data_IF_851340216297
#
_entry.id   IF_851340216297
#
_cell.length_a   1.000
_cell.length_b   1.000
_cell.length_c   1.000
_cell.angle_alpha   90.00
_cell.angle_beta   90.00
_cell.angle_gamma   90.00
#
_symmetry.space_group_name_H-M   'P 1'
#
loop_
_entity.id
_entity.type
_entity.pdbx_description
1 polymer ?
#
# COMPACT_ATOMS: atom_id res chain seq x y z
N UNK A 1 12.16 -7.73 -2.44
CA UNK A 1 12.56 -8.35 -1.38
C UNK A 1 11.23 -9.09 -0.50
N UNK A 2 11.60 -9.72 0.15
CA UNK A 2 10.36 -10.30 1.47
C UNK A 2 10.43 -9.99 2.75
N UNK A 3 9.88 -9.45 3.39
CA UNK A 3 10.16 -9.44 4.80
C UNK A 3 8.60 -9.11 5.48
N UNK A 4 8.46 -9.71 7.01
CA UNK A 4 7.28 -9.89 7.62
C UNK A 4 6.24 -10.44 6.84
N UNK A 5 6.17 -10.96 5.80
CA UNK A 5 5.00 -11.89 4.62
C UNK A 5 4.72 -10.46 3.92
N UNK A 6 5.82 -9.71 3.45
CA UNK A 6 5.05 -8.64 2.74
C UNK A 6 6.67 -8.58 1.67
N UNK A 7 6.26 -8.45 0.30
CA UNK A 7 6.82 -8.20 -0.82
C UNK A 7 7.10 -7.14 -0.96
N UNK A 8 8.33 -6.15 -1.17
CA UNK A 8 8.79 -5.11 -0.85
C UNK A 8 9.76 -5.17 -2.04
N UNK A 9 9.35 -3.67 -3.21
CA UNK A 9 10.19 -3.62 -4.13
C UNK A 9 11.69 -2.84 -4.40
N UNK A 10 12.33 -2.91 -2.87
CA UNK A 10 13.05 -2.11 -2.27
C UNK A 10 14.48 -1.74 -3.92
N UNK A 11 14.79 -3.15 -4.81
CA UNK A 11 15.58 -2.71 -6.21
C UNK A 11 14.90 -1.51 -6.95
N UNK A 12 13.69 -1.29 -6.84
CA UNK A 12 13.10 -0.20 -7.76
C UNK A 12 13.66 1.16 -6.91
N UNK A 13 13.74 0.83 -5.87
CA UNK A 13 13.79 2.39 -5.35
C UNK A 13 15.57 2.67 -5.62
N UNK A 14 16.20 1.35 -5.27
CA UNK A 14 17.53 1.79 -5.82
C UNK A 14 18.21 2.35 -6.81
N UNK A 15 17.26 1.55 -8.22
CA UNK A 15 17.43 2.35 -9.61
C UNK A 15 17.32 3.41 -10.18
N UNK A 16 15.94 3.78 -8.99
CA UNK A 16 15.41 5.15 -9.17
C UNK A 16 16.73 6.47 -8.80
N UNK A 17 16.96 5.94 -7.51
CA UNK A 17 18.10 6.85 -6.69
C UNK A 17 19.16 7.32 -7.31
N UNK A 18 20.24 5.81 -8.42
CA UNK A 18 20.61 5.69 -8.97
C UNK A 18 20.80 6.62 -10.72
N UNK A 19 19.64 6.16 -10.77
CA UNK A 19 19.44 6.87 -12.53
C UNK A 19 19.14 8.37 -11.90
N UNK A 20 18.87 8.98 -11.65
CA UNK A 20 18.44 10.43 -11.08
C UNK A 20 19.65 11.16 -9.97
N UNK A 21 20.78 10.22 -9.69
CA UNK A 21 21.99 10.24 -8.97
C UNK A 21 21.75 11.16 -7.70
N UNK A 22 20.57 10.75 -6.73
CA UNK A 22 20.16 11.82 -5.76
C UNK A 22 21.39 11.02 -5.00
N UNK A 23 21.76 12.47 -3.61
CA UNK A 23 22.86 12.37 -2.54
C UNK A 23 22.57 11.75 -1.12
N UNK A 24 21.45 12.38 -1.21
CA UNK A 24 20.94 11.81 0.78
C UNK A 24 19.55 11.73 0.74
N UNK A 25 18.89 10.28 0.63
CA UNK A 25 17.86 9.79 0.19
C UNK A 25 17.23 9.38 2.26
N UNK A 26 15.74 9.98 2.41
CA UNK A 26 15.09 10.02 3.73
C UNK A 26 14.44 8.38 3.18
N UNK A 27 14.52 8.08 4.24
CA UNK A 27 13.53 6.29 4.31
C UNK A 27 12.50 6.55 5.25
N UNK A 28 11.33 6.64 5.08
CA UNK A 28 10.33 6.33 5.67
C UNK A 28 9.37 5.53 5.60
N UNK A 29 9.02 4.60 6.63
CA UNK A 29 8.45 3.07 6.91
C UNK A 29 7.60 3.42 8.08
N UNK A 30 6.57 2.41 7.53
CA UNK A 30 5.20 2.26 8.80
C UNK A 30 6.14 1.58 9.65
N UNK A 31 5.00 1.23 10.91
CA UNK A 31 5.60 0.73 12.67
C UNK A 31 6.10 -0.44 12.12
N UNK A 32 5.41 -1.57 11.55
CA UNK A 32 5.02 -3.00 11.19
C UNK A 32 6.30 -3.26 10.39
N UNK A 33 6.88 -2.20 9.85
CA UNK A 33 8.12 -2.93 8.95
C UNK A 33 9.39 -2.36 9.49
N UNK A 34 9.08 -0.83 10.49
CA UNK A 34 10.82 -0.75 10.97
C UNK A 34 11.38 -1.56 11.51
N UNK A 35 10.43 -2.61 12.49
CA UNK A 35 11.31 -3.59 12.99
C UNK A 35 12.69 -4.35 11.75
N UNK A 36 12.06 -4.48 10.58
CA UNK A 36 13.10 -5.21 9.91
C UNK A 36 13.78 -3.82 9.18
N UNK A 37 13.87 -2.70 9.38
CA UNK A 37 14.65 -1.35 8.67
C UNK A 37 16.56 -1.47 8.51
N UNK A 38 16.65 -2.07 8.85
CA UNK A 38 17.94 -2.38 9.07
C UNK A 38 19.01 -3.12 7.44
N UNK A 39 17.61 -4.24 7.48
CA UNK A 39 17.75 -4.86 6.21
C UNK A 39 17.35 -4.30 4.97
N UNK A 40 16.44 -3.00 4.86
CA UNK A 40 16.43 -2.33 4.17
C UNK A 40 17.74 -1.59 4.01
N UNK A 41 18.12 -0.80 4.80
CA UNK A 41 19.33 -0.08 4.49
C UNK A 41 20.55 -0.33 4.25
N UNK A 42 20.81 -2.01 5.02
CA UNK A 42 22.00 -2.39 4.28
C UNK A 42 21.91 -2.47 2.78
N UNK A 43 20.53 -3.27 2.47
CA UNK A 43 20.20 -3.53 0.68
C UNK A 43 20.93 -2.22 0.10
N UNK A 44 20.38 -0.72 0.76
CA UNK A 44 20.14 0.19 -0.40
C UNK A 44 21.88 0.53 -0.08
N UNK A 45 22.09 0.37 1.15
CA UNK A 45 23.90 0.88 1.43
C UNK A 45 24.60 0.23 0.57
N UNK A 46 24.38 -1.17 -0.04
CA UNK A 46 24.62 -1.76 -1.11
C UNK A 46 24.86 -1.34 -2.61
N UNK A 47 23.47 -1.22 -3.04
CA UNK A 47 23.28 -0.86 -4.41
C UNK A 47 23.58 0.78 -4.99
N UNK A 48 23.31 1.61 -4.01
CA UNK A 48 23.18 3.15 -3.43
C UNK A 48 24.37 3.83 -3.55
N UNK A 49 25.02 5.20 -3.93
CA UNK A 49 26.45 5.55 -3.35
C UNK A 49 25.78 7.26 -2.93
N UNK A 50 24.66 7.54 -1.82
CA UNK A 50 24.00 8.19 -1.38
C UNK A 50 24.11 7.50 0.11
N UNK A 51 24.05 8.56 0.60
CA UNK A 51 23.36 8.73 2.25
C UNK A 51 22.28 8.91 2.38
N UNK A 52 22.06 7.67 3.35
CA UNK A 52 20.70 7.03 3.20
C UNK A 52 20.21 7.74 5.26
N UNK A 53 19.20 8.16 5.56
CA UNK A 53 18.09 9.02 6.47
C UNK A 53 17.43 8.13 7.04
N UNK A 54 17.39 7.42 8.40
CA UNK A 54 16.00 6.82 8.46
C UNK A 54 15.27 7.61 9.07
N UNK A 55 13.87 7.99 8.82
CA UNK A 55 12.93 8.93 9.57
C UNK A 55 12.37 7.85 10.76
N UNK A 56 13.08 8.41 12.30
CA UNK A 56 12.07 7.80 13.12
C UNK A 56 11.11 7.92 14.03
N UNK A 57 10.83 9.28 13.58
CA UNK A 57 9.07 9.29 13.56
C UNK A 57 7.87 8.21 13.04
N UNK A 58 6.75 8.33 13.39
CA UNK A 58 5.71 7.16 12.97
C UNK A 58 5.30 8.19 11.92
N UNK A 59 4.45 6.59 11.14
CA UNK A 59 4.31 7.30 9.73
C UNK A 59 3.01 6.12 9.40
N UNK A 60 2.07 7.01 9.50
CA UNK A 60 0.98 6.07 9.33
C UNK A 60 -0.20 6.15 8.34
N UNK A 61 0.92 6.83 7.05
CA UNK A 61 0.09 6.45 5.80
C UNK A 61 0.88 7.45 4.75
N UNK A 62 0.49 7.22 3.50
CA UNK A 62 1.01 8.78 2.63
C UNK A 62 0.85 9.89 2.90
N UNK A 63 -0.16 10.01 3.79
CA UNK A 63 -0.71 11.12 3.75
C UNK A 63 0.13 12.46 4.79
N UNK A 64 1.48 11.46 5.62
CA UNK A 64 1.81 11.89 6.59
C UNK A 64 3.62 11.79 5.92
N UNK A 65 3.56 12.64 4.97
CA UNK A 65 4.72 12.83 4.89
C UNK A 65 5.68 14.12 5.42
N UNK A 66 6.82 13.69 5.85
CA UNK A 66 7.86 14.72 6.28
C UNK A 66 8.39 15.60 6.10
N UNK A 67 8.05 15.69 5.00
CA UNK A 67 8.40 16.60 3.83
C UNK A 67 9.28 18.14 4.19
N UNK A 68 8.18 18.91 5.12
CA UNK A 68 8.66 20.66 5.35
C UNK A 68 9.78 20.25 6.75
N UNK A 69 9.74 18.84 7.57
CA UNK A 69 10.38 18.72 8.31
C UNK A 69 12.15 18.59 7.76
N UNK A 70 12.13 17.61 6.51
CA UNK A 70 13.44 17.72 6.08
C UNK A 70 14.07 18.84 5.30
N UNK A 71 13.46 19.51 4.97
CA UNK A 71 14.07 21.24 4.23
C UNK A 71 15.53 21.43 5.15
N UNK A 72 15.55 20.89 6.23
CA UNK A 72 17.25 21.77 6.88
C UNK A 72 18.20 20.47 7.03
N UNK A 73 17.49 18.90 6.25
CA UNK A 73 18.62 17.74 6.44
C UNK A 73 19.33 17.63 5.15
N UNK A 74 19.42 18.94 3.89
CA UNK A 74 19.77 18.73 2.81
C UNK A 74 19.56 17.20 1.93
N UNK A 75 18.15 16.80 2.14
CA UNK A 75 17.55 15.84 1.79
C UNK A 75 17.24 15.98 0.02
N UNK A 76 17.04 15.68 -0.91
CA UNK A 76 17.48 15.85 -2.00
C UNK A 76 16.16 14.25 -2.43
N UNK A 77 15.98 13.06 -2.21
CA UNK A 77 14.76 12.56 -2.41
C UNK A 77 14.46 11.45 -1.53
N UNK A 78 13.10 10.88 -1.34
CA UNK A 78 12.18 10.19 0.00
C UNK A 78 12.04 8.96 -1.26
N UNK A 79 12.15 7.88 -0.15
CA UNK A 79 11.80 7.12 0.02
C UNK A 79 10.49 6.48 0.55
N UNK A 80 9.04 6.79 0.49
CA UNK A 80 8.69 6.30 1.46
C UNK A 80 7.82 4.60 1.05
N UNK A 81 7.64 3.57 2.29
CA UNK A 81 7.61 2.01 2.21
C UNK A 81 6.60 1.74 2.54
N UNK A 82 5.41 1.14 2.19
CA UNK A 82 4.23 0.80 2.66
C UNK A 82 3.10 1.39 2.10
N UNK A 83 2.94 2.37 1.33
CA UNK A 83 1.62 3.08 1.12
C UNK A 83 1.89 3.23 -0.57
N UNK A 84 0.65 3.39 -0.99
CA UNK A 84 0.69 3.80 -2.31
C UNK A 84 0.87 5.44 -2.57
N UNK A 85 0.94 5.93 -3.18
CA UNK A 85 0.42 7.67 -3.32
C UNK A 85 -0.78 8.11 -4.03
N UNK A 86 -0.97 9.72 -2.81
CA UNK A 86 -2.10 9.80 -2.91
C UNK A 86 -2.05 10.63 -3.97
N UNK A 87 -2.62 10.33 -5.40
CA UNK A 87 -2.94 10.88 -6.56
C UNK A 87 -3.60 12.60 -6.67
N UNK A 88 -4.11 12.86 -5.90
CA UNK A 88 -4.27 14.75 -5.29
C UNK A 88 -3.32 15.30 -4.60
N UNK A 89 -2.06 14.75 -4.01
CA UNK A 89 -1.24 15.34 -3.56
C UNK A 89 -0.21 15.11 -4.84
N UNK A 90 0.23 16.01 -5.17
CA UNK A 90 1.19 16.00 -6.27
C UNK A 90 2.38 16.97 -5.85
N UNK A 91 2.21 17.85 -5.07
CA UNK A 91 3.29 19.20 -4.84
C UNK A 91 4.11 18.85 -3.53
N UNK A 92 5.01 17.62 -3.76
CA UNK A 92 6.05 17.46 -2.88
C UNK A 92 7.30 18.37 -2.56
N UNK A 93 7.59 18.87 -2.13
CA UNK A 93 8.92 19.58 -2.11
C UNK A 93 10.31 19.24 -2.34
N UNK A 94 10.42 17.64 -1.65
CA UNK A 94 11.16 16.87 -2.01
C UNK A 94 10.57 15.95 -2.99
N UNK A 95 10.96 14.92 -3.99
CA UNK A 95 10.61 13.95 -5.07
C UNK A 95 10.80 13.08 -4.00
N UNK A 96 9.48 12.46 -4.13
CA UNK A 96 9.48 11.06 -2.93
C UNK A 96 8.69 9.70 -3.95
N UNK A 97 8.91 8.34 -3.80
CA UNK A 97 8.81 7.57 -4.44
C UNK A 97 8.39 6.72 -3.15
N UNK A 98 6.77 6.60 -3.82
CA UNK A 98 6.16 5.23 -3.00
C UNK A 98 6.29 3.80 -3.36
N UNK A 99 6.79 3.09 -2.47
CA UNK A 99 7.15 1.72 -2.66
C UNK A 99 5.97 0.52 -1.49
N UNK A 100 4.52 0.37 -2.42
CA UNK A 100 3.68 -0.57 -1.75
C UNK A 100 4.87 -1.84 -0.90
N UNK A 101 4.02 -2.08 0.29
CA UNK A 101 4.49 -3.17 0.81
C UNK A 101 3.75 -4.39 0.43
N UNK A 102 3.28 -5.50 -0.59
CA UNK A 102 2.65 -6.21 -1.06
C UNK A 102 2.31 -7.62 -0.15
N UNK A 103 1.35 -7.91 0.56
CA UNK A 103 0.71 -8.87 1.30
C UNK A 103 1.21 -10.12 -0.03
N UNK A 104 1.86 -11.04 0.78
CA UNK A 104 2.73 -12.29 0.11
C UNK A 104 1.70 -13.68 0.74
N UNK A 105 0.63 -13.40 1.47
CA UNK A 105 -0.84 -14.32 1.94
C UNK A 105 -1.81 -14.49 0.62
N UNK A 106 -1.88 -16.12 0.56
CA UNK A 106 -2.97 -16.50 -0.41
C UNK A 106 -4.58 -15.85 0.78
N UNK A 107 -5.17 -15.42 -0.42
CA UNK A 107 -6.75 -15.29 0.29
C UNK A 107 -7.88 -16.27 0.02
N UNK A 108 -7.70 -16.70 -1.23
CA UNK A 108 -8.21 -17.75 -2.19
C UNK A 108 -9.04 -18.74 -0.44
N UNK A 109 -8.31 -19.42 0.61
CA UNK A 109 -9.14 -20.02 1.50
C UNK A 109 -10.14 -19.50 2.12
N UNK A 110 -9.99 -17.80 2.69
CA UNK A 110 -10.28 -16.92 3.40
C UNK A 110 -11.75 -16.55 2.39
N UNK A 111 -11.39 -16.15 1.12
CA UNK A 111 -12.51 -15.63 0.40
C UNK A 111 -13.43 -17.14 0.80
N UNK A 112 -13.22 -18.51 0.48
CA UNK A 112 -14.03 -19.59 0.19
C UNK A 112 -14.91 -19.69 1.67
N UNK A 113 -14.25 -19.16 3.04
CA UNK A 113 -15.14 -19.23 4.02
C UNK A 113 -15.34 -18.48 4.88
N UNK A 114 -15.75 -17.02 3.63
CA UNK A 114 -16.54 -16.15 3.88
C UNK A 114 -18.30 -16.55 3.34
N UNK A 115 -18.13 -17.18 2.01
CA UNK A 115 -19.59 -17.16 1.58
C UNK A 115 -20.72 -17.48 2.62
N UNK A 116 -20.79 -17.99 3.26
CA UNK A 116 -21.96 -18.46 4.48
C UNK A 116 -22.27 -17.17 4.74
N UNK A 117 -20.97 -16.06 5.20
CA UNK A 117 -21.33 -14.65 5.27
C UNK A 117 -22.20 -13.96 4.23
N UNK A 118 -22.44 -14.00 2.85
CA UNK A 118 -22.85 -13.11 1.61
C UNK A 118 -24.72 -13.36 1.42
N UNK A 119 -24.69 -12.22 1.57
CA UNK A 119 -26.07 -11.76 1.18
C UNK A 119 -25.78 -11.65 -0.32
N UNK A 120 -27.29 -12.75 -0.68
CA UNK A 120 -27.29 -11.59 -2.18
C UNK A 120 -26.54 -12.40 -3.44
N UNK A 121 -26.48 -11.45 -4.48
CA UNK A 121 -25.28 -11.92 -5.43
C UNK A 121 -24.71 -10.88 -5.80
N UNK A 122 -24.91 -9.49 -5.66
CA UNK A 122 -23.84 -8.33 -5.96
C UNK A 122 -23.35 -7.72 -5.16
N UNK A 123 -21.99 -8.19 -5.20
CA UNK A 123 -20.43 -8.43 -4.05
C UNK A 123 -19.77 -6.81 -4.08
N UNK A 124 -20.02 -5.89 -3.02
CA UNK A 124 -18.90 -4.80 -3.51
C UNK A 124 -17.26 -5.41 -2.94
N UNK A 125 -16.10 -5.20 -3.47
CA UNK A 125 -15.16 -5.98 -3.41
C UNK A 125 -14.04 -4.93 -3.44
N UNK A 126 -13.70 -4.80 -1.82
CA UNK A 126 -12.88 -3.57 -1.42
C UNK A 126 -11.24 -4.38 -0.34
N UNK A 127 -10.46 -3.39 -0.78
CA UNK A 127 -9.51 -3.70 0.08
C UNK A 127 -8.50 -2.27 0.45
N UNK A 128 -7.26 -3.06 0.88
CA UNK A 128 -6.26 -2.01 1.20
C UNK A 128 -4.86 -2.41 0.28
N UNK A 129 -4.04 -1.36 0.38
CA UNK A 129 -2.96 -1.04 -0.15
C UNK A 129 -1.92 -2.21 -0.62
N UNK A 130 -2.01 -2.95 0.59
CA UNK A 130 -0.96 -4.42 0.55
C UNK A 130 -1.70 -5.39 -0.04
N UNK A 131 -2.95 -5.60 -0.58
CA UNK A 131 -4.05 -6.84 -0.81
C UNK A 131 -4.51 -6.45 -2.15
N UNK A 132 -4.36 -5.04 -3.09
CA UNK A 132 -4.69 -4.63 -4.24
C UNK A 132 -4.65 -5.94 -5.25
N UNK A 133 -3.17 -6.46 -5.27
CA UNK A 133 -2.87 -7.66 -5.76
C UNK A 133 -4.21 -8.89 -6.24
N UNK A 134 -4.57 -9.14 -4.95
CA UNK A 134 -5.19 -10.54 -4.47
C UNK A 134 -6.58 -10.25 -5.33
N UNK A 135 -7.10 -8.82 -5.43
CA UNK A 135 -8.94 -8.69 -6.04
C UNK A 135 -9.20 -9.37 -7.54
N UNK A 136 -8.14 -9.68 -8.32
CA UNK A 136 -8.39 -10.38 -9.50
C UNK A 136 -8.81 -11.85 -8.87
N UNK A 137 -8.04 -12.15 -8.15
CA UNK A 137 -8.37 -13.95 -7.81
C UNK A 137 -9.28 -14.20 -6.75
N UNK A 138 -9.60 -12.98 -6.09
CA UNK A 138 -11.21 -12.95 -5.11
C UNK A 138 -12.32 -12.88 -6.49
N UNK A 139 -12.54 -11.72 -7.22
CA UNK A 139 -13.36 -11.52 -8.18
C UNK A 139 -13.73 -13.24 -9.38
N UNK A 140 -12.28 -13.86 -9.24
CA UNK A 140 -12.49 -14.63 -9.85
C UNK A 140 -13.01 -16.17 -9.10
N UNK A 141 -12.63 -15.75 -7.68
CA UNK A 141 -13.41 -16.87 -7.02
C UNK A 141 -15.08 -16.90 -6.74
N UNK A 142 -14.82 -15.64 -6.34
CA UNK A 142 -16.74 -15.12 -6.76
C UNK A 142 -17.63 -15.52 -7.69
N UNK A 143 -16.93 -15.15 -8.74
CA UNK A 143 -17.68 -15.36 -10.17
C UNK A 143 -17.92 -16.95 -10.31
N UNK A 144 -16.92 -18.22 -9.79
CA UNK A 144 -17.13 -19.35 -10.22
C UNK A 144 -18.31 -19.97 -8.96
N UNK A 145 -18.32 -19.09 -7.97
CA UNK A 145 -19.25 -19.15 -7.16
C UNK A 145 -20.70 -18.70 -7.13
N UNK A 146 -21.00 -18.42 -8.22
CA UNK A 146 -22.07 -17.56 -8.71
C UNK A 146 -22.74 -16.09 -8.20
N UNK A 147 -21.57 -15.79 -7.49
CA UNK A 147 -21.80 -14.44 -7.12
C UNK A 147 -21.23 -13.85 -8.71
N UNK A 148 -21.70 -12.22 -8.55
CA UNK A 148 -21.22 -11.03 -9.21
C UNK A 148 -20.37 -9.61 -8.06
N UNK A 149 -19.59 -9.79 -8.56
CA UNK A 149 -18.43 -8.84 -7.68
C UNK A 149 -18.10 -7.67 -8.54
N UNK A 150 -18.55 -6.80 -7.55
CA UNK A 150 -18.42 -5.41 -8.33
C UNK A 150 -17.18 -4.33 -7.69
N UNK A 151 -16.35 -3.67 -8.18
CA UNK A 151 -15.49 -3.23 -7.55
C UNK A 151 -15.07 -1.92 -8.41
N UNK A 152 -15.08 -0.69 -7.94
CA UNK A 152 -14.99 0.41 -8.37
C UNK A 152 -13.60 1.58 -8.34
N UNK A 153 -13.73 2.22 -8.72
CA UNK A 153 -12.84 3.22 -8.64
C UNK A 153 -12.87 3.98 -7.66
N UNK A 154 -12.53 4.56 -6.57
CA UNK A 154 -12.30 5.61 -5.70
C UNK A 154 -12.86 7.24 -6.21
N UNK A 155 -12.58 8.93 -5.42
CA UNK A 155 -12.05 9.72 -5.44
C UNK A 155 -10.80 9.96 -6.38
N UNK A 156 -10.21 10.96 -6.43
CA UNK A 156 -8.89 11.64 -6.47
C UNK A 156 -8.14 11.39 -5.29
N UNK A 157 -8.28 10.82 -4.02
CA UNK A 157 -7.25 10.55 -3.13
C UNK A 157 -6.81 9.12 -3.26
N UNK A 158 -7.93 8.14 -4.16
CA UNK A 158 -7.53 7.07 -3.86
C UNK A 158 -7.09 5.98 -5.15
N UNK A 159 -5.72 5.58 -4.86
CA UNK A 159 -4.73 5.32 -6.18
C UNK A 159 -5.32 4.29 -7.52
N UNK A 160 -6.17 2.85 -6.32
CA UNK A 160 -6.57 2.16 -7.08
C UNK A 160 -7.58 1.35 -6.79
N UNK A 161 -8.37 0.88 -7.71
CA UNK A 161 -9.92 0.36 -7.77
C UNK A 161 -10.03 -0.69 -6.62
N UNK A 162 -11.02 -0.25 -6.15
CA UNK A 162 -11.06 -1.39 -5.23
C UNK A 162 -10.19 -1.21 -3.59
N UNK A 163 -9.41 0.44 -3.89
CA UNK A 163 -9.00 0.40 -2.53
C UNK A 163 -9.75 1.49 -1.58
N UNK A 164 -9.69 1.10 -0.47
CA UNK A 164 -10.12 1.86 0.76
C UNK A 164 -8.96 2.27 1.52
N UNK A 165 -9.16 3.74 2.34
CA UNK A 165 -8.51 4.29 3.22
C UNK A 165 -9.18 4.58 4.66
N UNK A 166 -8.49 4.48 5.80
CA UNK A 166 -9.16 4.46 7.41
C UNK A 166 -9.73 5.61 7.13
N UNK A 167 -9.89 7.25 6.02
CA UNK A 167 -10.04 8.21 6.29
C UNK A 167 -11.19 8.42 4.95
N UNK A 168 -11.18 7.52 3.84
CA UNK A 168 -11.60 7.28 2.12
C UNK A 168 -11.88 5.84 2.07
N UNK A 169 -13.87 5.92 1.95
CA UNK A 169 -14.45 4.78 1.58
C UNK A 169 -15.19 5.22 0.21
N UNK A 170 -14.48 5.75 -0.81
CA UNK A 170 -15.58 6.00 -1.86
C UNK A 170 -15.48 5.18 -2.84
N UNK A 171 -14.26 4.54 -2.86
CA UNK A 171 -14.22 3.23 -3.67
C UNK A 171 -15.41 2.23 -3.20
N UNK A 172 -15.93 1.78 -2.39
CA UNK A 172 -16.83 1.35 -1.92
C UNK A 172 -18.28 1.90 -1.76
N UNK A 173 -18.74 3.09 -1.54
CA UNK A 173 -19.44 3.79 -1.32
C UNK A 173 -20.04 4.30 -2.79
N UNK A 174 -19.59 4.53 -3.95
CA UNK A 174 -19.85 4.98 -4.95
C UNK A 174 -21.08 3.15 -5.70
N UNK A 175 -20.86 2.41 -5.04
CA UNK A 175 -21.71 1.29 -5.58
C UNK A 175 -22.99 0.70 -4.53
N UNK A 176 -22.61 1.08 -3.52
CA UNK A 176 -23.83 0.92 -2.37
C UNK A 176 -24.96 0.53 -2.87
N UNK A 177 -26.03 1.33 -3.58
CA UNK A 177 -26.89 1.05 -4.59
C UNK A 177 -26.87 0.01 -5.02
N UNK A 178 -25.94 -0.80 -5.83
CA UNK A 178 -25.96 -1.59 -6.55
C UNK A 178 -25.96 -2.77 -5.78
N UNK A 179 -24.96 -3.04 -4.55
CA UNK A 179 -24.39 -4.09 -4.50
C UNK A 179 -25.49 -4.65 -3.10
N UNK A 180 -25.34 -5.95 -2.75
CA UNK A 180 -26.15 -6.48 -1.44
C UNK A 180 -25.54 -6.10 -0.57
N UNK A 181 -24.22 -6.55 -0.32
CA UNK A 181 -23.22 -6.67 0.82
C UNK A 181 -21.97 -6.13 0.39
N UNK A 182 -20.87 -5.96 1.29
CA UNK A 182 -19.35 -5.87 1.00
C UNK A 182 -18.67 -6.57 1.28
N UNK A 183 -17.14 -7.24 0.64
CA UNK A 183 -16.81 -8.16 1.16
C UNK A 183 -15.23 -7.34 1.01
N UNK A 184 -14.82 -6.81 2.15
CA UNK A 184 -13.51 -6.89 2.56
C UNK A 184 -12.31 -7.36 2.52
N UNK A 185 -10.89 -7.21 2.10
CA UNK A 185 -9.70 -8.35 2.31
C UNK A 185 -8.95 -7.07 2.71
N UNK A 186 -8.54 -7.87 3.96
CA UNK A 186 -7.81 -6.97 4.95
C UNK A 186 -6.73 -8.16 5.67
N UNK A 187 -5.89 -7.79 6.50
CA UNK A 187 -4.83 -8.24 7.23
C UNK A 187 -5.29 -7.37 8.92
N UNK A 188 -5.53 -7.47 9.22
CA UNK A 188 -5.36 -6.95 10.85
C UNK A 188 -4.01 -7.51 11.43
N UNK A 189 -3.62 -6.44 12.25
CA UNK A 189 -2.33 -6.85 13.39
C UNK A 189 -2.97 -7.35 14.75
N UNK A 190 -4.11 -7.16 14.88
CA UNK A 190 -4.84 -7.59 16.22
C UNK A 190 -5.26 -8.73 15.90
N UNK A 191 -4.78 -10.42 16.20
CA UNK A 191 -5.72 -11.12 16.76
C UNK A 191 -4.40 -11.47 18.17
N UNK A 192 -4.48 -10.98 19.16
CA UNK A 192 -3.57 -11.28 20.58
C UNK A 192 -5.04 -11.90 20.91
#
# INVERSE_FOLDING_TARGET
MELSGYSIDVEKAAKVVLKNGYKTVALQIPEGLKRNVWKIVEFLEKEIQAKIIVIADPCFGACDLVNYELKNLDVDFVIQIGHTSIPNVENFWIPTLFINAVSTKDVSAVVEKSFPFLEGKKIGVVTTAQHLHTLKVVENILKKHNFMPIVSDGDERISEKGQILGCNFTAGTKKKDVVNNFFKIISNTNLA
#
